data_IF_761793600716
#
_entry.id   IF_761793600716
#
_cell.length_a   1.000
_cell.length_b   1.000
_cell.length_c   1.000
_cell.angle_alpha   90.00
_cell.angle_beta   90.00
_cell.angle_gamma   90.00
#
_symmetry.space_group_name_H-M   'P 1'
#
loop_
_entity.id
_entity.type
_entity.pdbx_description
1 polymer ?
#
# COMPACT_ATOMS: atom_id res chain seq x y z
N UNK A 1 16.50 -54.99 45.85
CA UNK A 1 15.24 -54.05 45.40
C UNK A 1 15.05 -54.22 44.15
N UNK A 2 13.54 -54.67 44.23
CA UNK A 2 12.70 -54.33 43.36
C UNK A 2 12.14 -53.57 43.09
N UNK A 3 11.45 -52.57 41.89
CA UNK A 3 11.08 -51.44 42.02
C UNK A 3 9.76 -51.91 41.25
N UNK A 4 8.19 -52.18 41.87
CA UNK A 4 7.52 -52.34 41.61
C UNK A 4 6.78 -51.02 40.60
N UNK A 5 6.28 -50.43 39.71
CA UNK A 5 5.52 -49.57 38.94
C UNK A 5 4.27 -50.41 39.13
N UNK A 6 3.62 -49.68 40.10
CA UNK A 6 1.93 -49.79 40.18
C UNK A 6 1.29 -49.45 39.24
N UNK A 7 0.35 -51.13 38.98
CA UNK A 7 -0.66 -50.69 37.38
C UNK A 7 -1.35 -50.20 37.40
N UNK A 8 -1.55 -48.98 38.08
CA UNK A 8 -2.32 -47.70 37.63
C UNK A 8 -1.22 -46.74 37.02
N UNK A 9 0.42 -46.60 37.11
CA UNK A 9 1.03 -45.64 36.42
C UNK A 9 1.27 -46.34 34.99
N UNK A 10 0.98 -47.59 35.10
CA UNK A 10 1.05 -47.80 33.27
C UNK A 10 0.03 -47.90 32.69
N UNK A 11 -1.32 -47.15 33.60
CA UNK A 11 -2.62 -47.37 32.72
C UNK A 11 -2.48 -45.97 32.27
N UNK A 12 -2.32 -45.04 33.24
CA UNK A 12 -2.06 -43.74 33.08
C UNK A 12 -1.21 -43.16 31.95
N UNK A 13 -0.21 -43.85 31.59
CA UNK A 13 1.01 -43.49 31.05
C UNK A 13 0.49 -44.32 29.29
N UNK A 14 0.07 -45.12 28.88
CA UNK A 14 -0.70 -45.65 28.27
C UNK A 14 -2.22 -44.62 27.54
N UNK A 15 -2.87 -44.17 28.52
CA UNK A 15 -4.32 -43.71 28.08
C UNK A 15 -3.39 -42.17 27.76
N UNK A 16 -2.44 -41.60 28.27
CA UNK A 16 -1.76 -40.51 27.56
C UNK A 16 -0.96 -40.31 26.66
N UNK A 17 -0.71 -41.51 26.43
CA UNK A 17 0.17 -41.61 24.99
C UNK A 17 -1.42 -42.12 24.13
N UNK A 18 -2.31 -42.60 23.79
CA UNK A 18 -3.44 -42.98 23.46
C UNK A 18 -4.57 -41.76 23.05
N UNK A 19 -4.25 -40.49 24.22
CA UNK A 19 -5.17 -39.48 23.57
C UNK A 19 -4.14 -38.13 23.27
N UNK A 20 -2.97 -38.39 22.53
CA UNK A 20 -1.94 -37.78 21.81
C UNK A 20 -1.90 -38.46 20.38
N UNK A 21 -1.82 -39.54 20.27
CA UNK A 21 -2.19 -40.09 19.57
C UNK A 21 -3.12 -39.92 18.32
N UNK A 22 -4.13 -40.52 19.27
CA UNK A 22 -5.73 -39.20 18.88
C UNK A 22 -5.41 -38.11 18.02
N UNK A 23 -5.10 -37.28 18.85
CA UNK A 23 -5.16 -35.95 18.91
C UNK A 23 -4.07 -35.24 17.79
N UNK A 24 -3.26 -36.00 17.12
CA UNK A 24 -2.44 -36.06 16.51
C UNK A 24 -3.38 -36.54 14.88
N UNK A 25 -4.27 -37.70 15.21
CA UNK A 25 -4.70 -38.14 13.75
C UNK A 25 -6.14 -37.20 13.66
N UNK A 26 -6.17 -36.66 14.71
CA UNK A 26 -7.56 -35.28 14.85
C UNK A 26 -7.17 -34.05 14.33
N UNK A 27 -6.18 -33.63 13.76
CA UNK A 27 -5.49 -31.98 13.08
C UNK A 27 -6.08 -32.51 11.84
N UNK A 28 -6.95 -31.70 11.63
CA UNK A 28 -8.03 -31.37 10.24
C UNK A 28 -6.80 -30.96 9.35
N UNK A 29 -7.13 -31.78 8.11
CA UNK A 29 -6.23 -31.67 6.98
C UNK A 29 -6.30 -29.91 6.78
N UNK A 30 -4.71 -29.41 6.50
CA UNK A 30 -4.39 -28.10 6.38
C UNK A 30 -5.57 -27.81 5.46
N UNK A 31 -6.43 -26.86 4.84
CA UNK A 31 -7.39 -26.78 3.40
C UNK A 31 -6.07 -26.34 2.73
N UNK A 32 -6.21 -27.46 1.45
CA UNK A 32 -5.28 -27.15 0.19
C UNK A 32 -5.74 -25.62 -0.24
N UNK A 33 -4.32 -24.62 0.47
CA UNK A 33 -4.54 -22.92 -0.20
C UNK A 33 -5.24 -23.16 -1.49
N UNK A 34 -6.50 -22.70 -1.44
CA UNK A 34 -7.35 -22.69 -3.13
C UNK A 34 -6.61 -21.53 -3.30
N UNK A 35 -5.82 -21.76 -4.82
CA UNK A 35 -5.71 -20.65 -5.81
C UNK A 35 -6.76 -20.18 -5.85
N UNK A 36 -6.89 -18.45 -5.29
CA UNK A 36 -7.57 -17.67 -6.05
C UNK A 36 -8.25 -17.36 -7.31
N UNK A 37 -9.21 -17.69 -7.52
CA UNK A 37 -9.64 -17.03 -8.86
C UNK A 37 -9.32 -16.23 -9.34
N UNK A 38 -8.92 -15.39 -10.39
CA UNK A 38 -9.19 -14.06 -11.06
C UNK A 38 -10.74 -13.83 -11.44
N UNK A 39 -10.92 -12.32 -10.52
CA UNK A 39 -12.24 -11.99 -10.89
C UNK A 39 -12.19 -10.34 -11.16
N UNK A 40 -13.47 -10.17 -12.22
CA UNK A 40 -13.50 -9.01 -12.61
C UNK A 40 -14.85 -8.29 -12.46
N UNK A 41 -14.86 -7.42 -12.23
CA UNK A 41 -16.13 -6.63 -11.85
C UNK A 41 -16.44 -5.14 -12.26
N UNK A 42 -17.54 -5.20 -13.57
CA UNK A 42 -17.57 -4.03 -13.87
C UNK A 42 -18.55 -2.95 -13.80
N UNK A 43 -18.29 -1.54 -13.09
CA UNK A 43 -19.50 -0.59 -13.17
C UNK A 43 -20.40 -0.80 -13.52
N UNK A 44 -21.55 -0.41 -12.99
CA UNK A 44 -22.82 -0.44 -13.83
C UNK A 44 -22.87 0.31 -14.91
N UNK A 45 -23.78 0.35 -16.15
CA UNK A 45 -23.73 1.24 -17.04
C UNK A 45 -22.25 1.30 -18.21
N UNK A 46 -21.23 0.16 -17.98
CA UNK A 46 -19.92 0.50 -18.89
C UNK A 46 -20.67 0.05 -19.92
N UNK A 47 -20.20 0.82 -21.32
CA UNK A 47 -20.66 0.89 -22.64
C UNK A 47 -19.49 -0.59 -23.50
N UNK A 48 -19.08 -1.26 -22.73
CA UNK A 48 -17.35 -2.02 -23.72
C UNK A 48 -17.94 -3.38 -22.49
N UNK A 49 -16.86 -3.94 -23.37
CA UNK A 49 -16.89 -5.86 -22.77
C UNK A 49 -15.85 -5.52 -22.27
N UNK A 50 -15.19 -6.42 -20.81
CA UNK A 50 -14.11 -6.79 -20.31
C UNK A 50 -14.01 -7.99 -19.77
N UNK A 51 -12.95 -8.48 -20.32
CA UNK A 51 -12.43 -9.93 -19.93
C UNK A 51 -10.96 -10.53 -19.75
N UNK A 52 -10.55 -11.19 -19.29
CA UNK A 52 -8.85 -11.85 -19.07
C UNK A 52 -9.15 -12.77 -20.04
N UNK A 53 -7.83 -12.96 -20.77
CA UNK A 53 -7.44 -14.00 -22.16
C UNK A 53 -6.50 -13.89 -21.57
N UNK A 54 -5.57 -15.28 -22.20
CA UNK A 54 -4.30 -15.76 -22.56
C UNK A 54 -3.56 -14.34 -22.98
N UNK A 55 -2.50 -13.90 -23.14
CA UNK A 55 -1.35 -13.49 -23.38
C UNK A 55 -1.33 -13.47 -24.96
N UNK A 56 -1.60 -12.29 -25.40
CA UNK A 56 -2.53 -12.21 -27.02
C UNK A 56 -0.98 -11.70 -27.72
N UNK A 57 -0.73 -12.27 -28.34
CA UNK A 57 0.33 -12.11 -29.72
C UNK A 57 0.13 -11.05 -30.66
N UNK A 58 1.14 -10.53 -31.51
CA UNK A 58 1.28 -9.38 -32.34
C UNK A 58 -0.30 -8.16 -32.19
N UNK A 59 0.54 -7.69 -30.43
CA UNK A 59 -0.16 -6.31 -29.99
C UNK A 59 1.04 -5.55 -29.54
N UNK A 60 0.50 -4.34 -30.89
CA UNK A 60 1.58 -3.08 -30.38
C UNK A 60 1.02 -2.65 -29.32
N UNK A 61 2.62 -1.96 -28.62
CA UNK A 61 2.58 -1.25 -26.92
C UNK A 61 1.82 -0.02 -27.31
N UNK A 62 1.31 0.28 -26.19
CA UNK A 62 1.37 2.16 -26.25
C UNK A 62 2.41 2.46 -25.35
N UNK A 63 2.97 3.66 -25.34
CA UNK A 63 3.75 4.41 -24.38
C UNK A 63 2.66 5.13 -23.05
N UNK A 64 3.33 4.73 -21.96
CA UNK A 64 2.41 5.16 -21.18
C UNK A 64 3.27 6.12 -19.82
N UNK A 65 2.38 7.01 -19.25
CA UNK A 65 3.06 7.63 -18.35
C UNK A 65 2.77 6.71 -16.95
N UNK A 66 4.06 6.53 -16.38
CA UNK A 66 4.12 5.67 -14.70
C UNK A 66 4.70 6.32 -13.65
N UNK A 67 3.82 6.11 -12.67
CA UNK A 67 3.74 6.59 -11.33
C UNK A 67 4.02 6.01 -10.10
N UNK A 68 4.78 5.93 -9.50
CA UNK A 68 4.79 5.01 -8.04
C UNK A 68 6.13 4.20 -8.47
N UNK A 69 6.69 3.62 -7.20
CA UNK A 69 8.01 2.46 -7.45
C UNK A 69 8.09 1.18 -8.02
N UNK A 70 8.62 1.43 -9.01
CA UNK A 70 8.91 -0.22 -9.95
C UNK A 70 10.54 -0.17 -10.16
N UNK A 71 10.39 -1.07 -10.59
CA UNK A 71 12.04 -1.78 -11.51
C UNK A 71 11.46 -2.46 -12.98
N UNK A 72 12.15 -2.26 -13.64
CA UNK A 72 12.19 -2.39 -14.95
C UNK A 72 11.58 -4.20 -15.14
N UNK A 73 10.84 -4.77 -16.10
CA UNK A 73 9.73 -5.76 -16.06
C UNK A 73 11.09 -6.35 -17.51
N UNK A 74 10.50 -7.29 -17.56
CA UNK A 74 10.76 -8.44 -19.06
C UNK A 74 10.12 -7.26 -19.94
N UNK A 75 10.31 -7.60 -21.45
CA UNK A 75 9.56 -6.80 -22.50
C UNK A 75 9.43 -5.35 -22.45
N UNK A 76 9.78 -4.41 -21.61
CA UNK A 76 9.17 -3.16 -21.38
C UNK A 76 8.38 -3.08 -20.18
N UNK A 77 7.92 -4.11 -19.25
CA UNK A 77 6.90 -4.09 -18.11
C UNK A 77 7.64 -3.55 -17.08
N UNK A 78 6.55 -3.57 -16.14
CA UNK A 78 6.86 -2.73 -15.37
C UNK A 78 6.97 -3.72 -13.85
N UNK A 79 7.64 -4.05 -13.11
CA UNK A 79 7.73 -5.02 -11.65
C UNK A 79 7.26 -4.23 -10.80
N UNK A 80 6.52 -4.19 -9.99
CA UNK A 80 5.99 -2.85 -8.37
C UNK A 80 6.00 -4.24 -7.55
N UNK A 81 6.07 -3.56 -6.42
CA UNK A 81 5.17 -4.14 -5.21
C UNK A 81 4.65 -3.14 -4.00
N UNK A 82 5.05 -2.00 -3.84
CA UNK A 82 4.24 -1.20 -3.47
C UNK A 82 2.51 -0.14 -3.79
N UNK A 83 1.58 -0.24 -2.81
CA UNK A 83 0.92 0.45 -3.73
C UNK A 83 0.52 1.91 -4.41
N UNK A 84 -0.84 1.62 -5.10
CA UNK A 84 -0.86 2.98 -5.98
C UNK A 84 -0.04 3.04 -7.10
N UNK A 85 1.02 2.08 -7.45
CA UNK A 85 1.78 1.96 -8.89
C UNK A 85 0.50 1.98 -9.83
N UNK A 86 0.84 3.37 -10.17
CA UNK A 86 -0.42 3.19 -11.64
C UNK A 86 0.07 3.89 -12.88
N UNK A 87 -0.15 3.55 -14.69
CA UNK A 87 -0.28 3.80 -15.24
C UNK A 87 -1.20 4.56 -16.33
N UNK A 88 -1.08 5.23 -17.09
CA UNK A 88 -1.54 6.06 -17.63
C UNK A 88 -1.37 5.95 -18.70
N UNK A 89 -2.02 5.40 -20.69
CA UNK A 89 -1.94 5.87 -21.32
C UNK A 89 -3.04 6.18 -22.46
N UNK A 90 -2.91 7.00 -23.78
CA UNK A 90 -3.50 7.49 -24.75
C UNK A 90 -3.33 6.28 -26.00
N UNK A 91 -4.47 6.32 -26.56
CA UNK A 91 -4.97 5.71 -27.88
C UNK A 91 -6.12 6.35 -28.60
N UNK A 92 -6.25 5.92 -29.95
CA UNK A 92 -7.18 6.11 -31.16
C UNK A 92 -7.37 5.00 -30.72
N UNK A 93 -9.21 4.62 -30.89
CA UNK A 93 -9.11 2.84 -31.20
C UNK A 93 -10.60 2.55 -31.19
N UNK A 94 -10.92 1.18 -30.95
CA UNK A 94 -12.23 0.07 -29.93
C UNK A 94 -11.87 -0.54 -28.95
N UNK A 95 -10.59 -1.07 -29.06
CA UNK A 95 -10.28 -1.83 -28.06
C UNK A 95 -8.81 -1.61 -27.49
N UNK A 96 -8.66 -2.09 -26.21
CA UNK A 96 -7.01 -2.06 -25.75
C UNK A 96 -7.28 -3.12 -24.94
N UNK A 97 -5.99 -3.72 -24.28
CA UNK A 97 -5.56 -4.64 -23.85
C UNK A 97 -4.17 -4.24 -23.08
N UNK A 98 -4.54 -4.50 -21.47
CA UNK A 98 -3.50 -4.69 -20.59
C UNK A 98 -2.94 -6.01 -19.98
N UNK A 99 -1.45 -6.05 -20.28
CA UNK A 99 -1.32 -7.61 -19.79
C UNK A 99 -0.34 -7.44 -18.09
N UNK A 100 -0.82 -8.45 -17.66
CA UNK A 100 -0.06 -9.11 -16.23
C UNK A 100 0.36 -10.03 -15.92
N UNK A 101 1.31 -10.21 -14.82
CA UNK A 101 1.71 -11.48 -14.17
C UNK A 101 1.53 -11.20 -13.05
N UNK A 102 0.39 -11.11 -12.27
CA UNK A 102 0.05 -10.86 -10.73
C UNK A 102 -1.17 -11.32 -10.36
N UNK A 103 -0.81 -12.41 -9.65
CA UNK A 103 -1.74 -13.41 -8.80
C UNK A 103 -1.82 -12.68 -7.49
N UNK A 104 -1.47 -11.32 -7.35
CA UNK A 104 -1.58 -10.95 -5.87
C UNK A 104 -2.04 -9.61 -5.56
N UNK A 105 -2.45 -8.53 -6.69
CA UNK A 105 -3.01 -7.43 -6.42
C UNK A 105 -4.63 -7.21 -6.91
N UNK A 106 -4.99 -6.20 -6.63
CA UNK A 106 -6.29 -5.85 -7.15
C UNK A 106 -6.03 -4.43 -7.91
N UNK A 107 -6.59 -4.71 -8.82
CA UNK A 107 -6.47 -3.29 -9.49
C UNK A 107 -7.40 -2.68 -10.26
N UNK A 108 -7.58 -1.39 -10.35
CA UNK A 108 -8.63 -0.44 -10.91
C UNK A 108 -8.46 0.24 -11.86
N UNK A 109 -9.16 0.09 -13.24
CA UNK A 109 -9.07 0.23 -14.86
C UNK A 109 -9.62 1.15 -15.07
N UNK A 110 -9.59 2.66 -15.11
CA UNK A 110 -10.27 3.45 -15.51
C UNK A 110 -10.06 3.94 -16.89
N UNK A 111 -11.26 4.18 -17.94
CA UNK A 111 -11.55 4.56 -19.19
C UNK A 111 -12.17 5.20 -19.62
N UNK A 112 -12.12 6.40 -19.68
CA UNK A 112 -12.98 7.68 -20.14
C UNK A 112 -14.42 8.07 -19.36
N UNK A 113 -13.67 7.33 -17.66
CA UNK A 113 -14.75 7.79 -16.76
C UNK A 113 -15.69 6.70 -16.39
N UNK A 114 -15.33 4.99 -16.99
CA UNK A 114 -16.18 3.65 -16.34
C UNK A 114 -15.10 3.21 -16.24
N UNK A 115 -15.19 2.74 -15.26
CA UNK A 115 -14.36 1.30 -14.28
C UNK A 115 -14.41 0.23 -14.12
N UNK A 116 -13.45 -0.41 -14.59
CA UNK A 116 -12.98 -2.00 -14.30
C UNK A 116 -12.24 -2.41 -13.28
N UNK A 117 -12.78 -3.16 -12.01
CA UNK A 117 -11.80 -3.60 -11.66
C UNK A 117 -11.63 -5.00 -11.40
N UNK A 118 -10.17 -5.82 -11.07
CA UNK A 118 -9.61 -6.60 -11.95
C UNK A 118 -9.15 -7.03 -10.32
N UNK A 119 -9.58 -8.62 -9.77
CA UNK A 119 -8.30 -9.04 -8.84
C UNK A 119 -7.73 -10.62 -8.84
N UNK A 120 -6.84 -10.38 -8.91
CA UNK A 120 -5.27 -11.14 -8.85
C UNK A 120 -5.87 -11.97 -10.33
N UNK A 121 -5.15 -10.72 -11.36
CA UNK A 121 -5.06 -11.25 -12.81
C UNK A 121 -4.35 -12.43 -13.02
N UNK A 122 -3.69 -12.68 -12.73
CA UNK A 122 -2.49 -14.04 -13.32
C UNK A 122 -1.82 -13.61 -14.40
N UNK A 123 -1.22 -14.53 -15.54
CA UNK A 123 -0.77 -14.15 -16.36
C UNK A 123 -1.89 -14.38 -17.60
N UNK A 124 -2.47 -12.81 -17.62
CA UNK A 124 -3.54 -12.51 -18.33
C UNK A 124 -3.22 -11.25 -18.94
N UNK A 125 -3.78 -11.03 -20.20
CA UNK A 125 -4.31 -9.73 -20.71
C UNK A 125 -5.40 -9.39 -20.70
N UNK A 126 -5.84 -8.48 -19.72
CA UNK A 126 -7.44 -7.65 -19.80
C UNK A 126 -7.72 -7.38 -21.28
N UNK A 127 -8.51 -7.97 -21.51
CA UNK A 127 -8.97 -7.16 -23.05
C UNK A 127 -10.52 -6.37 -22.46
N UNK A 128 -10.29 -5.04 -23.07
CA UNK A 128 -11.71 -4.65 -23.24
C UNK A 128 -11.79 -4.05 -24.79
N UNK A 129 -12.89 -4.34 -25.01
CA UNK A 129 -13.54 -4.01 -26.43
C UNK A 129 -15.09 -3.44 -26.46
N UNK A 130 -15.56 -2.77 -27.77
CA UNK A 130 -16.49 -2.37 -27.84
C UNK A 130 -16.62 -1.09 -27.22
N UNK A 131 -15.26 0.12 -26.95
CA UNK A 131 -15.05 1.15 -26.96
C UNK A 131 -15.82 1.98 -28.14
N UNK A 132 -15.96 2.86 -28.27
CA UNK A 132 -16.77 4.05 -29.15
C UNK A 132 -14.92 4.55 -29.74
N UNK A 133 -15.42 4.40 -31.21
CA UNK A 133 -13.96 5.12 -31.99
C UNK A 133 -14.03 6.40 -31.36
N UNK A 134 -12.87 6.78 -31.29
CA UNK A 134 -12.36 7.65 -30.96
C UNK A 134 -11.02 7.64 -30.37
N UNK A 135 -10.67 8.98 -29.34
CA UNK A 135 -9.47 9.39 -28.64
C UNK A 135 -10.02 8.99 -27.39
N UNK A 136 -9.02 7.96 -26.50
CA UNK A 136 -9.24 7.85 -25.38
C UNK A 136 -8.28 7.65 -24.46
N UNK A 137 -8.47 7.88 -22.90
CA UNK A 137 -7.45 8.04 -21.57
C UNK A 137 -7.84 6.78 -21.17
N UNK A 138 -6.65 5.59 -20.49
CA UNK A 138 -7.14 4.94 -19.88
C UNK A 138 -5.63 4.43 -18.82
N UNK A 139 -6.32 4.34 -17.46
CA UNK A 139 -5.32 4.63 -16.19
C UNK A 139 -5.86 3.04 -15.70
N UNK A 140 -4.51 2.26 -15.18
CA UNK A 140 -4.46 1.20 -14.52
C UNK A 140 -4.05 1.26 -13.19
N UNK A 141 -4.42 1.58 -11.89
CA UNK A 141 -3.86 1.52 -10.54
C UNK A 141 -4.22 0.89 -9.73
N UNK A 142 -2.91 0.11 -9.21
CA UNK A 142 -3.00 -1.25 -8.04
C UNK A 142 -3.48 -0.44 -6.87
N UNK A 143 -4.81 -0.99 -6.54
CA UNK A 143 -5.47 -0.40 -5.48
C UNK A 143 -5.47 -1.66 -4.08
N UNK A 144 -4.53 -2.19 -3.85
CA UNK A 144 -4.38 -3.31 -2.62
C UNK A 144 -2.66 -3.17 -2.83
N UNK A 145 -2.44 -3.98 -1.46
CA UNK A 145 -1.27 -4.26 -0.79
C UNK A 145 -0.88 -5.42 -1.56
N UNK A 146 0.48 -6.22 -1.37
CA UNK A 146 1.00 -7.37 -2.33
C UNK A 146 2.06 -7.91 -1.01
N UNK A 147 2.30 -8.97 -1.24
CA UNK A 147 3.20 -9.62 -0.42
C UNK A 147 4.73 -9.94 -0.88
N UNK A 148 4.48 -9.44 -2.18
CA UNK A 148 5.67 -9.57 -3.24
C UNK A 148 5.64 -8.66 -4.72
N UNK A 149 6.23 -8.89 -5.35
CA UNK A 149 6.55 -8.40 -6.22
C UNK A 149 5.58 -9.23 -7.42
N UNK A 150 5.03 -8.52 -8.25
CA UNK A 150 4.12 -8.50 -9.34
C UNK A 150 4.67 -7.71 -10.68
N UNK A 151 4.17 -8.03 -11.70
CA UNK A 151 4.15 -7.59 -13.30
C UNK A 151 3.05 -6.70 -13.76
N UNK A 152 3.09 -5.53 -14.28
CA UNK A 152 2.32 -4.62 -15.02
C UNK A 152 3.77 -4.56 -16.18
N UNK A 153 2.45 -5.37 -17.83
CA UNK A 153 3.14 -5.69 -18.58
C UNK A 153 2.95 -4.63 -19.75
N UNK A 154 2.09 -3.75 -19.45
CA UNK A 154 1.83 -2.34 -19.85
C UNK A 154 0.31 -2.25 -20.68
N UNK A 155 0.23 -1.48 -21.65
CA UNK A 155 -0.87 -1.35 -22.55
C UNK A 155 -0.16 -1.70 -23.66
N UNK A 156 -2.02 -2.26 -24.92
CA UNK A 156 -1.45 -2.73 -25.92
C UNK A 156 -2.49 -2.63 -27.08
N UNK A 157 -2.47 -1.92 -27.90
CA UNK A 157 -3.73 -2.15 -29.40
C UNK A 157 -3.24 -3.05 -30.43
N UNK A 158 -4.20 -3.61 -30.58
CA UNK A 158 -4.51 -3.82 -31.89
C UNK A 158 -4.12 -3.18 -33.30
N UNK A 159 -4.12 -3.77 -34.71
CA UNK A 159 -3.51 -3.63 -35.65
C UNK A 159 -4.29 -1.91 -36.68
N UNK A 160 -5.91 -2.64 -35.68
CA UNK A 160 -6.67 -1.43 -36.14
C UNK A 160 -7.08 0.27 -35.02
N UNK A 161 -5.84 -0.22 -34.16
CA UNK A 161 -5.99 1.27 -33.07
C UNK A 161 -4.38 2.20 -33.74
N UNK A 162 -4.24 3.29 -32.94
CA UNK A 162 -3.30 4.11 -33.33
C UNK A 162 -2.84 4.32 -31.79
N UNK A 163 -1.71 4.86 -31.52
CA UNK A 163 -0.81 5.08 -30.60
C UNK A 163 -0.98 6.25 -29.94
N UNK A 164 -1.41 6.89 -28.77
CA UNK A 164 -1.11 8.88 -28.71
C UNK A 164 -0.24 8.91 -27.87
N UNK A 165 0.21 9.82 -27.71
CA UNK A 165 1.54 10.34 -26.62
C UNK A 165 0.76 10.35 -25.50
N UNK A 166 1.13 9.91 -24.01
CA UNK A 166 0.82 9.69 -22.85
C UNK A 166 0.50 11.20 -22.40
N UNK A 167 -0.63 11.53 -21.28
CA UNK A 167 -0.51 13.09 -20.49
C UNK A 167 0.98 13.00 -20.26
N UNK A 168 0.81 14.73 -20.35
CA UNK A 168 1.45 15.33 -19.26
C UNK A 168 1.66 14.86 -17.88
N UNK A 169 2.83 14.74 -17.02
CA UNK A 169 2.59 14.67 -15.44
C UNK A 169 1.83 15.90 -14.89
N UNK A 170 1.04 15.96 -14.14
CA UNK A 170 0.10 16.67 -13.10
C UNK A 170 1.59 17.83 -12.75
N UNK A 171 1.55 19.42 -12.96
CA UNK A 171 2.73 20.21 -12.29
C UNK A 171 3.48 19.68 -11.08
N UNK A 172 2.47 19.13 -10.33
CA UNK A 172 3.01 18.54 -8.64
C UNK A 172 2.87 17.13 -8.08
N UNK A 173 3.74 16.61 -7.28
CA UNK A 173 3.81 15.54 -7.21
C UNK A 173 3.99 15.47 -5.64
N UNK A 174 3.05 14.53 -4.80
CA UNK A 174 2.80 14.21 -3.31
C UNK A 174 3.27 13.07 -3.05
N UNK A 175 4.24 12.59 -2.55
CA UNK A 175 4.64 11.26 -1.99
C UNK A 175 4.25 10.97 -0.48
N UNK A 176 3.48 10.26 0.10
CA UNK A 176 3.34 9.36 1.25
C UNK A 176 3.75 8.59 1.40
N UNK A 177 4.75 8.30 2.66
CA UNK A 177 5.02 7.60 3.26
C UNK A 177 4.96 7.09 4.83
N UNK A 178 4.09 5.67 4.64
CA UNK A 178 3.36 5.75 5.87
C UNK A 178 3.14 3.98 5.78
N UNK A 179 2.66 3.91 7.02
CA UNK A 179 1.88 2.17 6.89
C UNK A 179 0.67 1.86 6.73
N UNK A 180 -0.14 0.76 7.36
CA UNK A 180 -1.53 0.67 7.25
C UNK A 180 -2.31 1.66 6.81
N UNK A 181 -2.76 3.33 7.62
CA UNK A 181 -3.03 3.97 7.51
C UNK A 181 -3.03 4.81 6.16
N UNK A 182 -2.50 4.46 5.58
CA UNK A 182 -1.65 5.32 4.54
C UNK A 182 -1.68 4.46 3.13
N UNK A 183 -1.82 2.94 3.28
CA UNK A 183 -2.46 1.86 2.26
C UNK A 183 -3.77 2.31 1.99
N UNK A 184 -4.65 2.77 3.42
CA UNK A 184 -5.84 2.44 3.06
C UNK A 184 -6.64 1.09 3.54
N UNK A 185 -5.51 0.44 4.41
CA UNK A 185 -6.35 -0.89 4.91
C UNK A 185 -7.74 -1.11 5.19
N UNK A 186 -8.00 -2.28 4.51
CA UNK A 186 -9.79 -2.21 4.34
C UNK A 186 -10.32 -1.12 4.79
N UNK A 187 -10.05 -0.43 4.49
CA UNK A 187 -10.55 1.41 4.37
C UNK A 187 -11.87 1.51 3.64
N UNK A 188 -12.94 0.24 2.91
CA UNK A 188 -14.40 0.24 2.45
C UNK A 188 -15.18 -0.94 3.36
N UNK A 189 -14.63 -1.03 4.35
CA UNK A 189 -15.06 -2.13 5.69
C UNK A 189 -15.64 -1.44 5.99
N UNK A 190 -17.13 -1.52 6.64
CA UNK A 190 -17.88 -0.84 7.53
C UNK A 190 -18.00 -1.93 8.91
N UNK A 191 -17.00 -2.96 9.10
CA UNK A 191 -17.25 -3.29 10.79
C UNK A 191 -15.73 -3.84 11.08
N UNK A 192 -15.50 -4.09 12.26
CA UNK A 192 -13.36 -4.46 12.63
C UNK A 192 -13.48 -5.87 12.43
N UNK A 193 -14.13 -6.94 13.00
CA UNK A 193 -14.21 -8.09 12.51
C UNK A 193 -14.55 -8.67 11.01
N UNK A 194 -13.24 -9.14 10.75
CA UNK A 194 -12.72 -9.07 9.13
C UNK A 194 -12.15 -10.64 9.22
N UNK A 195 -12.24 -11.20 7.86
CA UNK A 195 -10.97 -11.97 7.58
C UNK A 195 -10.39 -12.00 6.76
N UNK A 196 -9.34 -12.53 6.32
CA UNK A 196 -8.10 -11.90 5.19
C UNK A 196 -8.83 -11.82 4.03
N UNK A 197 -9.76 -12.58 3.27
CA UNK A 197 -10.28 -12.07 2.04
C UNK A 197 -11.02 -10.86 2.57
N UNK A 198 -11.63 -10.47 3.55
CA UNK A 198 -12.34 -9.31 3.10
C UNK A 198 -12.18 -8.01 3.47
N UNK A 199 -10.64 -8.16 3.88
CA UNK A 199 -9.61 -7.49 4.25
C UNK A 199 -9.27 -7.34 3.08
N UNK A 200 -8.62 -8.29 2.22
CA UNK A 200 -7.64 -8.23 1.12
C UNK A 200 -8.82 -7.18 0.04
N UNK A 201 -10.83 -7.60 -0.06
CA UNK A 201 -11.56 -7.05 -0.57
C UNK A 201 -12.11 -6.03 -0.27
N UNK A 202 -11.39 -5.57 1.03
CA UNK A 202 -11.86 -4.04 1.16
C UNK A 202 -10.40 -2.97 1.59
N UNK A 203 -9.23 -3.21 1.40
CA UNK A 203 -8.50 -2.54 0.92
C UNK A 203 -8.22 -1.85 -0.58
N UNK A 204 -8.62 -0.29 -0.42
CA UNK A 204 -8.65 0.27 -1.79
C UNK A 204 -7.71 1.57 -1.43
N UNK A 205 -6.63 1.55 -1.75
CA UNK A 205 -5.81 2.43 -1.44
C UNK A 205 -6.05 3.70 -2.12
N UNK A 206 -7.24 3.85 -3.76
CA UNK A 206 -7.11 4.85 -4.60
C UNK A 206 -7.96 5.64 -3.42
N UNK A 207 -8.86 5.07 -2.67
CA UNK A 207 -9.58 6.05 -1.46
C UNK A 207 -9.69 6.20 -0.58
N UNK A 208 -7.71 5.97 -0.24
CA UNK A 208 -6.88 6.38 1.22
C UNK A 208 -6.73 8.22 1.26
N UNK A 209 -6.71 8.49 2.25
CA UNK A 209 -6.20 10.36 2.78
C UNK A 209 -5.32 10.71 1.58
N UNK A 210 -4.37 9.75 0.84
CA UNK A 210 -3.36 10.70 -0.12
C UNK A 210 -3.99 10.70 -1.60
N UNK A 211 -4.58 10.06 -1.95
CA UNK A 211 -5.39 10.21 -3.30
C UNK A 211 -6.24 11.21 -3.37
N UNK A 212 -6.94 11.14 -2.02
CA UNK A 212 -7.80 12.24 -1.84
C UNK A 212 -7.19 13.70 -1.78
N UNK A 213 -6.25 13.73 -1.03
CA UNK A 213 -5.58 15.14 -1.13
C UNK A 213 -4.88 15.56 -2.31
N UNK A 214 -4.39 14.52 -3.66
CA UNK A 214 -3.85 14.79 -4.54
C UNK A 214 -4.38 15.19 -5.51
N UNK A 215 -5.85 14.80 -5.52
CA UNK A 215 -6.82 14.69 -6.39
C UNK A 215 -7.58 16.11 -6.01
N UNK A 216 -7.22 16.47 -4.82
CA UNK A 216 -8.25 18.04 -4.52
C UNK A 216 -7.26 19.02 -4.65
N UNK A 217 -5.98 18.68 -5.29
CA UNK A 217 -4.88 19.93 -5.46
C UNK A 217 -4.44 19.43 -6.78
N UNK A 218 -5.30 18.81 -7.14
CA UNK A 218 -4.71 18.61 -8.92
C UNK A 218 -3.30 18.14 -9.16
N UNK A 219 -2.50 16.85 -8.38
CA UNK A 219 -1.35 15.93 -8.25
C UNK A 219 -1.38 15.19 -8.38
N UNK A 220 -0.15 14.64 -9.23
CA UNK A 220 -0.18 13.42 -8.78
C UNK A 220 0.28 12.60 -7.66
N UNK A 221 -0.07 11.65 -7.43
CA UNK A 221 0.87 10.64 -6.02
C UNK A 221 1.46 9.88 -6.19
N UNK A 222 2.65 9.56 -5.13
CA UNK A 222 3.29 8.08 -5.04
C UNK A 222 2.95 7.71 -3.91
N UNK A 223 2.93 6.52 -3.57
CA UNK A 223 2.44 6.04 -2.07
C UNK A 223 3.76 4.84 -1.69
N UNK A 224 4.20 5.07 -0.96
CA UNK A 224 5.24 4.09 -0.25
C UNK A 224 4.72 4.13 1.41
N UNK A 225 4.18 2.57 1.15
CA UNK A 225 3.60 2.31 2.28
C UNK A 225 3.19 0.78 2.28
N UNK A 226 3.24 0.47 4.11
CA UNK A 226 2.72 -0.89 4.27
C UNK A 226 2.47 -1.11 5.67
N UNK A 227 1.36 -2.39 5.84
CA UNK A 227 0.71 -2.57 6.83
C UNK A 227 1.98 -2.87 8.06
N UNK A 228 1.19 -3.24 9.26
CA UNK A 228 2.69 -3.15 10.36
C UNK A 228 3.98 -2.79 10.34
N UNK A 229 3.83 -1.38 9.41
CA UNK A 229 5.23 -1.51 9.77
C UNK A 229 5.77 0.12 10.49
N UNK A 230 6.95 0.15 10.94
CA UNK A 230 7.00 1.29 11.47
C UNK A 230 8.67 1.67 11.45
N UNK A 231 9.00 3.35 12.05
CA UNK A 231 10.13 3.52 11.36
C UNK A 231 11.41 3.01 12.43
N UNK A 232 11.63 2.93 13.69
CA UNK A 232 12.38 2.11 14.44
C UNK A 232 12.24 1.01 15.10
N UNK A 233 10.82 0.64 14.98
CA UNK A 233 9.70 -0.61 15.77
C UNK A 233 8.30 -0.92 14.79
N UNK A 234 8.08 -2.13 14.67
CA UNK A 234 7.13 -2.45 13.65
C UNK A 234 5.90 -2.56 14.46
N UNK A 235 4.56 -3.21 14.39
CA UNK A 235 3.97 -3.47 15.58
C UNK A 235 4.36 -4.46 15.76
N UNK A 236 4.01 -4.85 17.33
CA UNK A 236 4.53 -6.03 17.89
C UNK A 236 5.77 -6.09 17.75
N UNK A 237 7.07 -5.44 17.90
CA UNK A 237 8.54 -5.87 17.41
C UNK A 237 9.07 -6.62 16.42
N UNK A 238 8.09 -6.97 15.33
CA UNK A 238 8.11 -7.68 14.09
C UNK A 238 9.32 -7.45 13.62
N UNK A 239 9.74 -8.55 12.64
CA UNK A 239 10.88 -7.76 11.68
C UNK A 239 11.68 -6.71 12.30
N UNK A 240 12.52 -6.80 13.19
CA UNK A 240 13.31 -5.41 13.32
C UNK A 240 14.40 -4.80 12.57
N UNK A 241 14.85 -5.87 11.94
CA UNK A 241 15.65 -5.65 10.16
C UNK A 241 15.15 -4.85 9.22
N UNK A 242 13.58 -4.48 9.46
CA UNK A 242 12.83 -4.39 8.05
C UNK A 242 11.80 -2.99 8.49
N UNK A 243 12.57 -2.38 9.09
CA UNK A 243 11.60 -0.68 9.49
C UNK A 243 11.44 -0.05 8.33
N UNK A 244 11.13 0.83 7.70
CA UNK A 244 10.71 1.68 6.94
C UNK A 244 12.20 2.54 6.56
N UNK A 245 12.76 2.85 7.23
CA UNK A 245 14.15 3.40 6.82
C UNK A 245 14.62 2.52 6.11
N UNK A 246 15.02 1.06 6.53
CA UNK A 246 15.42 0.03 5.18
C UNK A 246 14.50 -0.42 4.26
N UNK A 247 13.34 -0.31 4.33
CA UNK A 247 12.32 -0.63 2.96
C UNK A 247 12.20 0.55 2.27
N UNK A 248 12.18 2.07 2.50
CA UNK A 248 12.16 2.99 1.97
C UNK A 248 12.95 3.14 0.55
N UNK A 249 14.40 2.84 0.71
CA UNK A 249 14.95 2.87 -0.48
C UNK A 249 14.47 2.01 -1.69
N UNK A 250 14.18 0.86 -1.73
CA UNK A 250 14.05 0.04 -2.42
C UNK A 250 13.00 0.08 -3.37
N UNK A 251 13.13 0.03 -4.92
CA UNK A 251 12.15 0.03 -5.94
C UNK A 251 10.85 -1.42 -5.06
N UNK A 252 11.48 -2.56 -5.09
CA UNK A 252 11.02 -4.21 -4.70
C UNK A 252 11.51 -4.44 -2.94
N UNK A 253 10.67 -4.17 -2.47
CA UNK A 253 10.92 -4.55 -0.68
C UNK A 253 11.28 -6.30 -0.65
N UNK A 254 10.67 -6.64 -1.94
CA UNK A 254 11.47 -8.27 -1.63
C UNK A 254 12.14 -9.13 -2.12
N UNK A 255 12.56 -7.41 -3.05
CA UNK A 255 14.15 -7.94 -4.33
C UNK A 255 14.68 -6.84 -4.08
N UNK A 256 15.78 -6.60 -2.60
CA UNK A 256 16.43 -5.52 -2.90
C UNK A 256 17.44 -5.25 -3.69
N UNK A 257 18.19 -5.90 -4.56
CA UNK A 257 18.51 -6.35 -5.68
C UNK A 257 17.97 -5.11 -6.82
N UNK A 258 16.91 -5.29 -6.74
CA UNK A 258 15.85 -4.82 -7.98
C UNK A 258 16.36 -2.93 -8.44
N UNK A 259 16.77 -2.74 -9.39
CA UNK A 259 16.98 -1.37 -9.84
C UNK A 259 15.68 -0.56 -9.99
N UNK A 260 15.72 0.53 -9.11
CA UNK A 260 14.25 1.88 -9.09
C UNK A 260 14.58 2.00 -10.63
N UNK A 261 13.58 2.29 -11.32
CA UNK A 261 13.18 3.07 -12.28
C UNK A 261 13.13 4.64 -11.78
N UNK A 262 13.47 5.42 -12.57
CA UNK A 262 13.91 7.18 -12.25
C UNK A 262 12.70 7.28 -11.66
N UNK A 263 12.73 8.18 -10.78
CA UNK A 263 11.19 9.02 -10.17
C UNK A 263 11.68 10.84 -10.12
N UNK A 264 10.70 11.15 -10.19
CA UNK A 264 11.22 13.06 -10.37
C UNK A 264 10.74 13.23 -8.69
N UNK A 265 11.42 13.88 -8.59
CA UNK A 265 10.96 14.28 -6.96
C UNK A 265 9.53 15.03 -6.46
N UNK A 266 9.05 14.83 -5.58
CA UNK A 266 8.12 15.29 -4.74
C UNK A 266 8.16 16.54 -4.65
N UNK A 267 6.77 17.67 -4.59
CA UNK A 267 6.88 18.63 -4.02
C UNK A 267 6.20 18.72 -2.69
N UNK A 268 5.66 17.58 -2.17
CA UNK A 268 5.31 17.65 -0.94
C UNK A 268 5.27 16.32 -0.39
N UNK A 269 5.97 15.92 0.86
CA UNK A 269 6.16 14.42 1.35
C UNK A 269 5.30 14.58 2.55
N UNK A 270 4.52 13.62 2.89
CA UNK A 270 3.88 13.48 4.25
C UNK A 270 3.77 11.97 4.41
N UNK A 271 4.45 12.37 5.86
CA UNK A 271 5.02 10.76 6.59
C UNK A 271 4.59 10.54 7.76
N UNK A 272 3.10 10.10 7.44
CA UNK A 272 2.57 9.36 8.56
C UNK A 272 2.70 8.02 9.16
N UNK A 273 4.20 8.16 10.23
CA UNK A 273 4.51 6.96 10.88
C UNK A 273 4.48 6.84 12.12
N UNK A 274 4.59 6.00 13.04
CA UNK A 274 3.92 6.28 14.47
C UNK A 274 3.26 5.06 15.08
N UNK A 275 2.17 5.10 14.29
CA UNK A 275 1.16 4.07 14.80
C UNK A 275 1.54 2.91 14.94
N UNK A 276 2.46 2.40 14.52
CA UNK A 276 3.04 0.88 14.41
C UNK A 276 4.11 0.82 15.78
N UNK A 277 4.52 1.98 15.80
CA UNK A 277 6.00 1.79 17.00
C UNK A 277 5.06 2.15 18.06
N UNK A 278 4.13 2.60 18.29
CA UNK A 278 3.52 2.79 19.47
C UNK A 278 2.48 1.85 20.14
N UNK A 279 1.78 1.14 19.00
CA UNK A 279 0.33 0.78 19.07
C UNK A 279 0.52 -0.64 19.15
N UNK A 280 1.59 -0.95 19.81
CA UNK A 280 1.50 -2.44 20.60
C UNK A 280 2.26 -2.11 22.36
N UNK A 281 2.36 -3.19 22.92
CA UNK A 281 3.32 -3.22 24.20
C UNK A 281 4.49 -3.43 23.36
N UNK A 282 5.66 -3.04 24.20
CA UNK A 282 6.81 -3.45 24.23
C UNK A 282 6.83 -4.66 24.63
N UNK A 283 7.90 -5.65 23.79
CA UNK A 283 8.44 -6.86 24.32
C UNK A 283 9.74 -6.53 25.28
N UNK A 284 9.68 -7.42 26.36
CA UNK A 284 10.88 -7.31 27.67
C UNK A 284 12.66 -7.52 26.81
N UNK A 285 12.66 -8.05 25.67
CA UNK A 285 13.70 -8.05 24.89
C UNK A 285 14.01 -6.85 24.02
N UNK A 286 13.15 -6.11 23.38
CA UNK A 286 13.39 -4.88 23.14
C UNK A 286 14.25 -3.93 23.88
N UNK A 287 14.95 -2.41 23.26
CA UNK A 287 15.43 -1.96 24.08
C UNK A 287 15.17 -0.82 24.63
N UNK A 288 13.84 -0.70 24.49
CA UNK A 288 13.49 0.38 25.25
C UNK A 288 12.78 -0.34 26.55
N UNK A 289 12.45 0.40 27.30
CA UNK A 289 11.70 0.06 29.12
C UNK A 289 10.39 0.70 29.03
N UNK A 290 9.76 1.39 28.15
CA UNK A 290 8.38 2.22 28.04
C UNK A 290 8.39 2.68 27.03
N UNK A 291 7.10 3.71 26.76
CA UNK A 291 6.82 4.20 25.50
C UNK A 291 7.67 6.00 25.71
N UNK A 292 7.93 6.39 26.66
CA UNK A 292 8.59 7.56 27.16
C UNK A 292 10.41 7.22 26.53
N UNK A 293 10.84 5.90 26.94
CA UNK A 293 12.26 5.95 26.64
C UNK A 293 12.13 5.68 24.85
N UNK A 294 11.18 5.10 24.49
CA UNK A 294 10.67 5.18 23.05
C UNK A 294 10.57 6.11 22.33
N UNK A 295 9.98 7.25 23.14
CA UNK A 295 9.67 8.63 21.93
C UNK A 295 10.77 9.22 22.30
N UNK A 296 11.62 9.01 23.11
CA UNK A 296 12.92 9.86 22.90
C UNK A 296 13.63 9.77 22.17
N UNK A 297 13.71 8.15 21.54
CA UNK A 297 14.37 7.94 20.10
C UNK A 297 13.56 8.29 19.11
N UNK A 298 12.33 8.17 19.18
CA UNK A 298 11.56 7.94 18.01
C UNK A 298 11.42 9.75 17.36
N UNK A 299 11.40 10.36 18.13
CA UNK A 299 11.23 12.10 17.63
C UNK A 299 12.53 12.62 16.48
N UNK A 300 13.81 12.20 16.99
CA UNK A 300 14.98 12.49 16.35
C UNK A 300 15.01 11.40 15.25
N UNK A 301 14.51 10.27 15.38
CA UNK A 301 14.98 9.68 13.82
C UNK A 301 13.45 9.90 12.81
N UNK A 302 12.39 10.00 13.49
CA UNK A 302 11.69 10.53 12.52
C UNK A 302 12.28 12.18 11.89
N UNK A 303 12.66 13.19 12.55
CA UNK A 303 13.46 14.01 12.14
C UNK A 303 14.09 13.79 11.27
N UNK A 304 15.28 12.94 11.38
CA UNK A 304 16.43 12.09 10.67
C UNK A 304 15.88 11.89 9.33
N UNK A 305 15.11 10.82 9.42
CA UNK A 305 14.23 10.36 8.19
C UNK A 305 13.76 11.27 7.34
N UNK A 306 12.40 12.42 7.84
CA UNK A 306 11.86 13.62 7.41
C UNK A 306 13.54 14.18 6.25
N UNK A 307 14.46 14.62 7.09
CA UNK A 307 15.33 15.41 6.51
C UNK A 307 16.12 14.80 5.43
N UNK A 308 16.34 13.25 5.76
CA UNK A 308 16.83 12.94 4.26
C UNK A 308 15.70 12.69 2.86
N UNK A 309 14.53 12.85 3.45
CA UNK A 309 13.48 12.90 2.56
C UNK A 309 13.52 14.08 1.83
N UNK A 310 13.64 15.25 2.42
CA UNK A 310 13.44 16.86 2.03
C UNK A 310 15.21 17.15 0.88
N UNK A 311 15.91 15.99 1.53
CA UNK A 311 17.37 16.24 0.74
C UNK A 311 17.29 15.51 -0.60
N UNK A 312 16.60 14.74 -0.49
CA UNK A 312 16.49 14.10 -2.38
C UNK A 312 15.12 14.44 -2.85
N UNK A 313 14.43 15.59 -2.12
CA UNK A 313 13.62 16.17 -3.02
C UNK A 313 13.67 17.49 -2.69
N UNK A 314 14.54 18.35 -3.19
CA UNK A 314 14.96 19.52 -2.80
C UNK A 314 13.50 20.80 -2.89
N UNK A 315 13.32 21.71 -2.56
CA UNK A 315 12.22 22.61 -2.02
C UNK A 315 10.89 21.61 -2.06
N UNK A 316 11.01 20.50 -1.20
CA UNK A 316 9.54 20.01 -1.18
C UNK A 316 9.14 20.51 0.47
N UNK A 317 7.93 20.51 0.91
CA UNK A 317 7.41 21.07 2.19
C UNK A 317 6.69 19.53 2.27
N UNK A 318 7.73 18.76 3.86
CA UNK A 318 7.67 17.83 4.91
C UNK A 318 6.40 18.25 5.60
N UNK A 319 5.58 17.07 5.52
CA UNK A 319 4.49 17.36 6.36
C UNK A 319 4.37 15.93 8.06
N UNK A 320 4.27 16.20 8.61
CA UNK A 320 4.53 15.16 9.52
C UNK A 320 2.73 14.88 9.60
N UNK A 321 2.36 13.72 9.91
CA UNK A 321 1.19 13.34 10.59
C UNK A 321 0.85 12.08 11.45
N UNK A 322 0.40 12.81 12.45
CA UNK A 322 0.16 11.82 13.07
C UNK A 322 -0.91 11.86 14.41
N UNK A 323 -1.28 10.28 15.21
CA UNK A 323 -2.34 9.87 15.71
C UNK A 323 -2.67 10.44 17.47
N UNK A 324 -2.57 11.22 18.19
CA UNK A 324 -3.02 11.15 19.21
C UNK A 324 -3.90 10.13 20.11
N UNK A 325 -4.75 9.25 19.57
CA UNK A 325 -5.20 7.87 20.36
C UNK A 325 -3.76 7.06 20.24
N UNK A 326 -2.64 7.29 19.84
CA UNK A 326 -1.67 6.23 19.99
C UNK A 326 -0.91 6.75 21.27
N UNK A 327 -1.44 7.73 21.97
CA UNK A 327 -0.88 8.11 23.18
C UNK A 327 -0.10 9.51 23.02
N UNK A 328 0.26 9.96 24.35
CA UNK A 328 1.05 11.69 24.52
C UNK A 328 2.13 11.26 24.00
N UNK A 329 3.05 9.97 24.03
CA UNK A 329 4.38 9.97 23.87
C UNK A 329 4.60 10.23 22.01
N UNK A 330 3.51 9.71 21.62
CA UNK A 330 3.85 9.74 19.87
C UNK A 330 3.52 10.95 19.75
N UNK A 331 2.78 11.90 20.33
CA UNK A 331 2.52 13.60 20.22
C UNK A 331 3.45 14.16 20.37
N UNK A 332 4.59 13.74 21.72
CA UNK A 332 5.62 14.71 22.29
C UNK A 332 6.50 14.40 20.94
N UNK A 333 6.78 12.76 20.65
CA UNK A 333 8.08 12.65 19.56
C UNK A 333 7.62 13.43 18.50
N UNK A 334 6.46 13.32 17.77
CA UNK A 334 5.83 14.60 16.92
C UNK A 334 6.23 16.14 16.61
N UNK A 335 5.73 16.29 17.81
CA UNK A 335 6.54 17.74 17.99
C UNK A 335 7.96 18.10 18.20
N UNK A 336 8.72 17.04 18.85
CA UNK A 336 10.17 16.82 18.52
C UNK A 336 10.57 17.22 17.28
N UNK A 337 10.10 16.32 16.54
CA UNK A 337 10.36 16.09 15.20
C UNK A 337 10.30 17.01 14.38
N UNK A 338 9.27 17.87 14.47
CA UNK A 338 8.89 19.25 13.94
C UNK A 338 9.63 20.17 13.96
N UNK A 339 9.90 20.33 15.58
CA UNK A 339 10.70 21.61 15.98
C UNK A 339 12.49 21.50 15.92
N UNK A 340 12.79 19.76 15.22
CA UNK A 340 14.11 19.47 15.19
C UNK A 340 14.33 19.74 13.47
N UNK A 341 13.30 19.61 12.55
CA UNK A 341 12.87 20.10 11.44
C UNK A 341 13.25 21.77 10.91
N UNK A 342 12.60 22.60 11.81
CA UNK A 342 12.64 23.72 11.87
C UNK A 342 14.17 24.48 12.19
N UNK A 343 14.83 23.78 13.36
CA UNK A 343 16.20 24.08 13.66
C UNK A 343 16.97 24.05 12.66
N UNK A 344 16.90 23.41 11.80
CA UNK A 344 17.34 22.86 10.24
C UNK A 344 17.39 23.39 9.40
N UNK A 345 16.07 24.37 9.52
CA UNK A 345 15.68 25.03 7.96
C UNK A 345 14.65 24.01 7.22
N UNK A 346 14.45 23.45 7.58
CA UNK A 346 13.45 21.93 6.61
C UNK A 346 12.35 22.74 6.14
N UNK A 347 11.52 23.20 5.68
CA UNK A 347 10.04 23.84 5.71
C UNK A 347 8.99 22.15 5.83
N UNK A 348 8.31 22.40 7.23
CA UNK A 348 7.83 21.55 8.03
C UNK A 348 6.36 21.56 7.97
N UNK A 349 5.60 21.00 8.02
CA UNK A 349 4.04 21.25 8.85
C UNK A 349 4.15 19.92 9.73
N UNK A 350 3.16 19.99 10.88
CA UNK A 350 2.70 19.23 12.07
C UNK A 350 1.08 19.24 11.81
N UNK A 351 0.85 18.08 11.64
CA UNK A 351 -0.76 17.55 11.89
C UNK A 351 -1.15 16.61 12.47
N UNK A 352 -1.60 16.62 13.72
CA UNK A 352 -2.11 15.47 14.76
C UNK A 352 -3.25 15.62 15.33
N UNK A 353 -4.24 14.33 14.40
CA UNK A 353 -5.41 14.06 14.53
C UNK A 353 -5.71 13.44 16.34
N UNK A 354 -6.65 13.89 16.71
CA UNK A 354 -6.87 13.43 17.69
C UNK A 354 -7.69 11.73 18.17
N UNK A 355 -8.29 12.11 17.51
CA UNK A 355 -9.21 10.33 17.21
C UNK A 355 -10.19 10.08 16.39
N UNK A 356 -9.95 9.43 15.19
CA UNK A 356 -10.39 8.99 14.24
C UNK A 356 -11.33 7.40 14.57
N UNK A 357 -12.29 7.58 14.13
CA UNK A 357 -13.37 6.30 15.11
C UNK A 357 -12.80 4.98 14.81
N UNK A 358 -12.32 4.65 13.38
CA UNK A 358 -11.42 3.63 13.09
C UNK A 358 -12.97 2.36 13.05
N UNK A 359 -13.70 2.73 12.34
CA UNK A 359 -14.80 1.26 12.21
C UNK A 359 -14.18 0.42 11.02
N UNK A 360 -13.20 0.08 10.74
CA UNK A 360 -12.94 -0.62 9.41
C UNK A 360 -12.06 -1.59 10.33
N UNK A 361 -12.06 -2.59 9.37
CA UNK A 361 -11.30 -3.90 9.70
C UNK A 361 -10.29 -3.66 10.62
N UNK A 362 -10.17 -4.28 12.02
CA UNK A 362 -8.89 -4.55 12.72
C UNK A 362 -8.81 -3.02 13.18
N UNK A 363 -9.65 -2.00 13.63
CA UNK A 363 -9.41 -0.66 13.94
C UNK A 363 -9.03 0.07 13.34
N UNK A 364 -8.86 -0.49 11.59
CA UNK A 364 -8.44 0.85 10.80
C UNK A 364 -9.19 1.97 10.47
N UNK A 365 -8.70 2.86 9.73
CA UNK A 365 -9.54 4.08 9.34
C UNK A 365 -10.37 3.77 8.85
N UNK A 366 -11.41 4.32 8.66
CA UNK A 366 -13.00 3.95 7.52
C UNK A 366 -12.83 4.92 6.13
N UNK A 367 -13.83 4.62 5.55
CA UNK A 367 -13.57 6.08 4.24
C UNK A 367 -14.09 7.89 4.72
N UNK A 368 -14.73 7.25 5.75
CA UNK A 368 -15.07 9.00 6.69
C UNK A 368 -13.95 9.42 7.43
N UNK A 369 -12.73 8.37 8.15
CA UNK A 369 -12.29 8.40 8.37
C UNK A 369 -10.67 9.39 7.87
N UNK A 370 -10.73 8.53 6.64
CA UNK A 370 -9.79 8.74 5.50
C UNK A 370 -10.33 10.15 5.06
N UNK A 371 -11.31 10.44 4.53
CA UNK A 371 -12.06 12.17 3.85
C UNK A 371 -11.43 13.13 5.53
N UNK A 372 -11.63 11.94 6.25
CA UNK A 372 -11.15 13.43 7.66
C UNK A 372 -9.87 13.92 7.69
N UNK A 373 -9.25 12.66 7.62
CA UNK A 373 -7.80 12.99 7.25
C UNK A 373 -7.10 13.99 6.23
N UNK A 374 -8.01 13.67 5.35
CA UNK A 374 -7.54 14.25 3.77
C UNK A 374 -7.76 15.85 4.05
N UNK A 375 -9.26 16.08 4.75
CA UNK A 375 -9.62 17.61 4.94
C UNK A 375 -8.41 17.96 5.84
N UNK A 376 -8.03 17.58 6.74
CA UNK A 376 -6.91 18.11 8.16
C UNK A 376 -5.51 18.44 7.13
N UNK A 377 -5.35 17.70 6.39
CA UNK A 377 -3.83 17.52 5.46
C UNK A 377 -4.26 18.95 4.93
N UNK A 378 -5.03 18.86 3.73
CA UNK A 378 -5.81 20.12 3.12
C UNK A 378 -5.74 21.30 3.76
N UNK A 379 -6.07 21.77 4.80
CA UNK A 379 -6.38 22.61 5.90
C UNK A 379 -4.72 23.07 6.01
N UNK A 380 -3.68 22.41 6.47
CA UNK A 380 -2.56 22.51 6.73
C UNK A 380 -1.93 22.46 5.26
N UNK A 381 -2.22 22.43 4.01
CA UNK A 381 -1.47 22.64 2.78
C UNK A 381 -2.28 23.68 1.51
N UNK A 382 -3.07 24.85 2.69
CA UNK A 382 -3.74 26.05 1.87
C UNK A 382 -3.01 27.04 1.59
N UNK A 383 -2.00 27.62 2.27
CA UNK A 383 -0.77 28.55 1.90
C UNK A 383 -0.18 27.98 1.09
N UNK A 384 0.13 26.61 0.32
CA UNK A 384 0.90 25.98 -1.01
C UNK A 384 0.35 26.28 -2.23
N UNK A 385 -1.20 26.28 -1.48
CA UNK A 385 -1.61 26.67 -3.27
C UNK A 385 -2.02 27.86 -3.85
N UNK A 386 -1.04 28.70 -3.27
CA UNK A 386 -1.55 30.05 -4.08
C UNK A 386 -0.10 30.63 -4.31
N UNK A 387 0.93 29.81 -4.31
CA UNK A 387 2.32 30.08 -4.94
C UNK A 387 2.69 29.71 -6.31
N UNK A 388 1.58 28.98 -6.97
CA UNK A 388 2.22 28.62 -8.17
C UNK A 388 1.56 29.55 -9.82
#
# INVERSE_FOLDING_TARGET
MRSGWTREVVIGLACSVLIAIVALYMRPCPARPVTPVPQIALAENTAFSARLVPWQQKLGPLPAAITGRAAPGPDGGYRHEWPAFHAVARFEGTSVSLRFDDSLSRWRVDIDGSTVEISRPGLRDLLIEGIKPGRHEIRAEKISESPGPALFGGFFINDAGRDLAPPEPAPRLIEFIGDSDTVGFANTAERRDCTEDEIYAATDTSRSFGPQVARALGADYRIIARSGIGLLRNYGGADPERTMGQLYPLALPADPQAPALPQRPADIIVIGLGSNVFGSPLDPQERWTDNSDLARDFGPALADFARARAQENPGALVVLLGFGEYGPELVEAHHRAAALLDERGIANRLVVLDKPQRNACLWHPSASDHAMIAEALLAALKDTAQGG
#
